data_IF_256270450713
#
_entry.id   IF_256270450713
#
_cell.length_a   1.000
_cell.length_b   1.000
_cell.length_c   1.000
_cell.angle_alpha   90.00
_cell.angle_beta   90.00
_cell.angle_gamma   90.00
#
_symmetry.space_group_name_H-M   'P 1'
#
loop_
_entity.id
_entity.type
_entity.pdbx_description
1 polymer ?
#
# COMPACT_ATOMS: atom_id res chain seq x y z
N UNK A 1 23.87 4.51 10.57
CA UNK A 1 22.68 4.57 9.22
C UNK A 1 21.74 5.17 9.75
N UNK A 2 20.93 6.26 9.64
CA UNK A 2 19.82 7.33 10.12
C UNK A 2 18.84 7.12 9.62
N UNK A 3 17.62 6.90 10.54
CA UNK A 3 16.24 6.54 9.80
C UNK A 3 15.86 7.97 9.11
N UNK A 4 15.39 7.86 8.62
CA UNK A 4 14.95 8.73 7.10
C UNK A 4 13.40 8.83 6.48
N UNK A 5 12.80 10.16 6.89
CA UNK A 5 11.37 10.59 6.56
C UNK A 5 11.21 11.16 5.24
N UNK A 6 10.37 11.27 4.78
CA UNK A 6 9.60 11.64 3.16
C UNK A 6 7.93 11.93 3.60
N UNK A 7 7.58 13.03 2.83
CA UNK A 7 6.20 12.71 2.18
C UNK A 7 6.23 12.41 0.93
N UNK A 8 5.24 11.72 0.44
CA UNK A 8 5.14 11.31 -0.89
C UNK A 8 3.34 11.50 -1.51
N UNK A 9 3.29 12.72 -2.56
CA UNK A 9 2.34 12.87 -2.86
C UNK A 9 1.56 11.20 -3.79
N UNK A 10 0.65 11.29 -4.76
CA UNK A 10 -0.37 11.00 -5.42
C UNK A 10 0.69 10.33 -6.58
N UNK A 11 1.50 11.24 -7.21
CA UNK A 11 2.06 11.25 -8.09
C UNK A 11 3.70 10.26 -8.08
N UNK A 12 3.86 10.38 -6.78
CA UNK A 12 5.37 9.35 -6.09
C UNK A 12 6.30 10.44 -5.95
N UNK A 13 5.84 11.81 -6.20
CA UNK A 13 6.67 13.04 -5.48
C UNK A 13 7.40 13.04 -4.43
N UNK A 14 8.23 13.16 -3.63
CA UNK A 14 8.88 13.49 -2.30
C UNK A 14 9.20 14.50 -2.31
N UNK A 15 8.80 14.78 -0.46
CA UNK A 15 9.32 15.78 -0.17
C UNK A 15 10.08 15.66 1.45
N UNK A 16 11.53 15.83 1.51
CA UNK A 16 12.20 15.42 2.54
C UNK A 16 11.98 16.10 3.24
N UNK A 17 11.76 15.40 5.01
CA UNK A 17 12.33 15.53 5.93
C UNK A 17 13.20 15.26 7.24
N UNK A 18 14.58 14.83 6.28
CA UNK A 18 15.79 15.01 6.82
C UNK A 18 17.23 16.02 7.17
N UNK A 19 16.40 16.90 6.05
CA UNK A 19 17.73 18.09 6.17
C UNK A 19 17.17 19.04 6.20
N UNK A 20 17.66 20.11 7.32
CA UNK A 20 17.06 21.34 7.26
C UNK A 20 17.78 22.42 6.21
N UNK A 21 19.13 21.91 5.95
CA UNK A 21 19.72 22.71 4.49
C UNK A 21 18.97 22.70 3.50
N UNK A 22 18.28 21.32 3.07
CA UNK A 22 17.87 21.13 2.29
C UNK A 22 15.89 21.36 1.74
N UNK A 23 15.53 21.75 3.48
CA UNK A 23 14.12 22.52 3.71
C UNK A 23 13.38 22.06 4.72
N UNK A 24 13.61 20.99 5.40
CA UNK A 24 12.81 20.84 6.54
C UNK A 24 13.73 19.36 7.41
N UNK A 25 13.35 19.73 8.67
CA UNK A 25 13.90 18.42 9.23
C UNK A 25 12.51 17.92 10.40
N UNK A 26 12.03 16.71 10.45
CA UNK A 26 11.28 16.05 11.28
C UNK A 26 11.74 15.70 12.69
N UNK A 27 11.74 16.63 13.64
CA UNK A 27 12.17 16.57 15.39
C UNK A 27 10.90 15.79 16.00
N UNK A 28 11.69 14.81 16.72
CA UNK A 28 10.75 13.88 17.83
C UNK A 28 9.93 13.55 17.26
N UNK A 29 9.51 12.48 16.20
CA UNK A 29 8.75 12.03 15.90
C UNK A 29 7.38 11.27 16.99
N UNK A 30 6.52 11.07 17.04
CA UNK A 30 5.63 10.07 18.29
C UNK A 30 4.94 9.15 17.46
N UNK A 31 4.20 8.87 17.84
CA UNK A 31 3.22 7.86 17.47
C UNK A 31 3.04 6.59 16.52
N UNK A 32 4.72 6.37 15.84
CA UNK A 32 4.93 5.57 15.07
C UNK A 32 4.01 4.22 15.31
N UNK A 33 4.02 3.85 17.03
CA UNK A 33 3.49 2.67 16.81
C UNK A 33 1.84 2.31 16.70
N UNK A 34 1.08 1.45 17.22
CA UNK A 34 -0.14 1.42 17.51
C UNK A 34 -0.51 1.23 18.84
N UNK A 35 -2.16 1.41 18.71
CA UNK A 35 -2.76 1.18 20.06
C UNK A 35 -4.29 0.19 19.54
N UNK A 36 -4.46 -0.30 20.97
CA UNK A 36 -5.99 -0.80 20.53
C UNK A 36 -6.74 -0.38 21.64
N UNK A 37 -7.99 0.14 21.14
CA UNK A 37 -9.18 0.19 22.53
C UNK A 37 -9.65 -1.34 22.43
N UNK A 38 -10.01 -1.35 24.13
CA UNK A 38 -10.96 -2.97 24.18
C UNK A 38 -11.64 -2.85 25.46
N UNK A 39 -12.98 -3.30 24.57
CA UNK A 39 -13.87 -3.21 25.39
C UNK A 39 -13.76 -4.37 26.07
N UNK A 40 -13.96 -4.49 27.50
CA UNK A 40 -14.18 -5.52 28.51
C UNK A 40 -15.51 -5.99 29.14
N UNK A 41 -15.95 -7.18 29.22
CA UNK A 41 -17.13 -7.49 29.86
C UNK A 41 -16.87 -8.14 31.52
N UNK A 42 -17.34 -7.46 32.60
CA UNK A 42 -17.06 -7.46 33.97
C UNK A 42 -17.85 -9.27 34.24
N UNK A 43 -17.15 -9.86 34.61
CA UNK A 43 -17.61 -11.23 34.75
C UNK A 43 -17.64 -11.64 36.79
N UNK A 44 -18.36 -11.27 37.53
CA UNK A 44 -18.04 -11.29 38.88
C UNK A 44 -16.93 -10.26 38.97
N UNK A 45 -15.96 -10.16 39.75
CA UNK A 45 -14.42 -9.95 40.11
C UNK A 45 -14.23 -9.54 38.76
N UNK A 46 -13.93 -10.16 37.73
CA UNK A 46 -12.99 -10.42 36.49
C UNK A 46 -13.16 -9.67 35.35
N UNK A 47 -12.08 -8.96 34.52
CA UNK A 47 -12.75 -8.55 33.48
C UNK A 47 -11.82 -9.01 32.14
N UNK A 48 -13.12 -9.59 30.90
CA UNK A 48 -12.40 -10.76 30.14
C UNK A 48 -12.77 -9.50 29.18
N UNK A 49 -11.75 -9.43 28.13
CA UNK A 49 -11.70 -8.57 26.47
C UNK A 49 -12.91 -9.50 25.30
N UNK A 50 -13.79 -8.54 25.44
CA UNK A 50 -15.13 -8.52 24.51
C UNK A 50 -14.84 -8.41 23.17
N UNK A 51 -14.29 -6.79 23.09
CA UNK A 51 -13.98 -6.82 21.56
C UNK A 51 -12.74 -5.93 21.53
N UNK A 52 -11.96 -6.17 20.88
CA UNK A 52 -10.15 -5.62 20.75
C UNK A 52 -10.25 -4.94 19.20
N UNK A 53 -10.19 -3.55 18.86
CA UNK A 53 -9.90 -2.87 17.70
C UNK A 53 -8.74 -2.02 17.73
N UNK A 54 -7.93 -2.05 16.58
CA UNK A 54 -6.84 -1.11 16.65
C UNK A 54 -7.41 -0.14 16.46
N UNK A 55 -6.99 1.05 17.14
CA UNK A 55 -7.14 2.24 17.53
C UNK A 55 -6.67 3.44 15.90
N UNK A 56 -7.44 4.04 15.41
CA UNK A 56 -6.43 5.22 14.29
C UNK A 56 -5.28 5.93 15.40
N UNK A 57 -4.00 5.70 14.48
CA UNK A 57 -3.13 6.33 14.83
C UNK A 57 -2.82 7.82 14.31
N UNK A 58 -2.45 8.48 15.59
CA UNK A 58 -2.02 9.86 15.35
C UNK A 58 -0.19 9.75 15.30
N UNK A 59 0.07 10.22 14.01
CA UNK A 59 2.28 10.98 14.22
C UNK A 59 1.94 12.57 14.66
N UNK A 60 2.32 12.66 15.83
CA UNK A 60 2.89 13.99 16.01
C UNK A 60 4.39 14.03 15.91
N UNK A 61 4.84 15.39 15.83
CA UNK A 61 6.24 15.99 15.52
C UNK A 61 6.62 17.11 15.76
N UNK A 62 7.60 17.83 15.32
CA UNK A 62 7.93 19.28 14.90
C UNK A 62 8.94 19.75 13.59
N UNK A 63 8.31 19.71 12.65
CA UNK A 63 9.14 20.33 11.30
C UNK A 63 10.03 21.45 11.71
N UNK A 64 11.21 21.32 11.48
CA UNK A 64 11.88 22.69 11.49
C UNK A 64 12.83 22.92 10.34
N UNK A 65 12.34 24.43 9.66
CA UNK A 65 12.73 25.02 8.32
C UNK A 65 13.60 25.92 8.81
N UNK A 66 14.75 25.92 7.92
CA UNK A 66 15.65 26.97 7.93
C UNK A 66 14.70 28.71 7.71
N UNK A 67 14.32 28.50 7.07
CA UNK A 67 13.42 29.83 6.45
C UNK A 67 11.91 29.61 6.01
N UNK A 68 11.47 30.74 5.78
CA UNK A 68 10.12 30.66 5.51
C UNK A 68 9.59 30.29 3.93
N UNK A 69 10.56 30.24 3.08
CA UNK A 69 10.55 29.88 1.63
C UNK A 69 10.35 28.39 1.69
N UNK A 70 10.98 27.33 2.62
CA UNK A 70 11.18 26.14 2.50
C UNK A 70 9.88 25.94 3.26
N UNK A 71 9.22 26.42 4.31
CA UNK A 71 8.07 26.47 4.91
C UNK A 71 6.62 26.19 3.77
N UNK A 72 6.92 27.83 3.21
CA UNK A 72 6.07 27.96 2.04
C UNK A 72 6.08 26.62 0.94
N UNK A 73 7.41 26.10 0.19
CA UNK A 73 7.30 24.85 -0.79
C UNK A 73 6.77 23.83 0.03
N UNK A 74 6.82 23.33 1.32
CA UNK A 74 6.25 22.73 2.55
C UNK A 74 4.62 22.65 2.26
N UNK A 75 4.38 23.60 2.32
CA UNK A 75 2.71 23.78 2.47
C UNK A 75 2.05 23.74 0.66
N UNK A 76 2.58 24.30 -0.28
CA UNK A 76 2.45 24.62 -1.50
C UNK A 76 2.36 22.50 -1.87
N UNK A 77 3.39 22.02 -1.61
CA UNK A 77 3.67 20.26 -1.82
C UNK A 77 2.45 19.57 -1.00
N UNK A 78 2.25 19.97 0.05
CA UNK A 78 1.04 19.49 0.80
C UNK A 78 -0.53 19.72 0.48
N UNK A 79 -0.56 21.04 0.46
CA UNK A 79 -1.76 21.42 -0.04
C UNK A 79 -2.19 21.17 -1.87
N UNK A 80 -1.04 20.65 -2.58
CA UNK A 80 -1.17 20.26 -3.84
C UNK A 80 -1.56 18.91 -4.18
N UNK A 81 -1.52 18.46 -2.68
CA UNK A 81 -1.44 16.99 -2.96
C UNK A 81 -2.94 16.48 -2.79
N UNK A 82 -3.77 15.35 -3.80
CA UNK A 82 -5.22 14.81 -3.37
C UNK A 82 -4.81 13.45 -2.15
N UNK A 83 -3.97 13.33 -2.36
CA UNK A 83 -3.30 11.91 -1.60
C UNK A 83 -1.80 12.29 -0.97
N UNK A 84 -1.61 11.43 0.62
CA UNK A 84 -0.63 11.84 0.69
C UNK A 84 -0.19 10.73 1.62
N UNK A 85 1.12 9.91 1.40
CA UNK A 85 1.84 9.00 2.16
C UNK A 85 2.70 9.20 3.15
N UNK A 86 2.84 9.13 4.42
CA UNK A 86 4.20 9.23 4.98
C UNK A 86 4.92 7.98 4.86
N UNK A 87 5.93 8.18 4.50
CA UNK A 87 7.62 7.24 4.23
C UNK A 87 8.64 7.55 4.61
N UNK A 88 9.06 6.04 6.09
CA UNK A 88 9.44 5.54 6.98
C UNK A 88 11.03 4.80 6.49
N UNK A 89 11.71 5.37 6.14
CA UNK A 89 12.99 4.60 5.87
C UNK A 89 13.86 3.81 7.50
N UNK A 90 13.83 2.68 7.41
CA UNK A 90 14.41 2.47 8.29
C UNK A 90 15.88 1.88 7.75
N UNK A 91 16.90 2.10 9.01
CA UNK A 91 18.27 0.69 8.68
C UNK A 91 18.12 -0.49 9.01
N UNK A 92 18.15 -1.52 8.46
CA UNK A 92 18.35 -2.40 9.09
C UNK A 92 20.23 -3.10 8.88
N UNK A 93 20.34 -4.11 9.11
CA UNK A 93 21.81 -4.43 9.18
C UNK A 93 22.51 -4.72 7.72
N UNK A 94 21.78 -5.58 6.62
CA UNK A 94 21.74 -5.76 5.20
C UNK A 94 21.09 -4.28 4.47
N UNK A 95 21.08 -3.54 4.94
CA UNK A 95 20.13 -2.46 4.08
C UNK A 95 19.47 -1.61 4.63
N UNK A 96 18.55 -1.09 3.85
CA UNK A 96 17.09 -0.04 4.12
C UNK A 96 15.56 -0.68 3.83
N UNK A 97 14.58 -0.67 4.70
CA UNK A 97 13.59 -1.09 4.30
C UNK A 97 12.60 0.44 4.70
N UNK A 98 11.84 0.79 3.27
CA UNK A 98 10.63 1.59 3.39
C UNK A 98 9.30 1.01 3.34
N UNK A 99 8.97 1.60 4.50
CA UNK A 99 7.61 1.56 5.26
C UNK A 99 6.49 2.83 4.66
N UNK A 100 6.07 2.52 4.23
CA UNK A 100 4.34 3.65 4.06
C UNK A 100 3.63 3.55 4.61
N UNK A 101 2.75 4.72 4.93
CA UNK A 101 1.51 4.99 5.78
C UNK A 101 0.90 6.12 5.16
N UNK A 102 -0.23 5.66 4.78
CA UNK A 102 -1.17 6.65 4.17
C UNK A 102 -1.89 7.49 5.24
N UNK A 103 -1.72 9.02 5.10
CA UNK A 103 -2.15 9.86 5.93
C UNK A 103 -2.71 10.98 5.43
N UNK A 104 -3.48 11.52 6.47
CA UNK A 104 -3.76 13.07 6.24
C UNK A 104 -3.50 13.81 7.19
N UNK A 105 -3.51 15.08 6.93
CA UNK A 105 -2.98 16.23 7.62
C UNK A 105 -4.05 16.81 8.62
N UNK A 106 -3.60 16.79 9.54
CA UNK A 106 -4.68 17.34 10.81
C UNK A 106 -4.20 18.49 11.32
N UNK A 107 -3.00 18.89 11.39
CA UNK A 107 -2.38 19.99 11.69
C UNK A 107 -1.15 20.64 11.19
N UNK A 108 -1.09 21.66 10.74
CA UNK A 108 -0.01 22.25 10.57
C UNK A 108 0.01 23.85 11.27
N UNK A 109 1.18 23.45 12.24
CA UNK A 109 0.81 25.18 13.31
C UNK A 109 2.14 26.30 13.29
N UNK A 110 1.65 26.85 12.24
CA UNK A 110 2.64 27.47 11.61
C UNK A 110 3.03 28.97 13.30
N UNK A 111 4.81 29.00 13.67
CA UNK A 111 5.13 30.40 14.51
C UNK A 111 5.76 30.77 14.53
N UNK A 112 6.36 31.63 14.73
CA UNK A 112 7.64 32.69 14.15
C UNK A 112 8.89 31.69 14.71
N UNK A 113 9.72 32.54 13.76
CA UNK A 113 11.09 32.27 14.28
C UNK A 113 11.51 32.22 15.59
N UNK A 114 12.23 31.47 16.11
CA UNK A 114 12.81 31.41 17.02
C UNK A 114 14.23 32.03 17.78
N UNK A 115 14.51 32.43 18.66
CA UNK A 115 16.24 33.04 19.37
C UNK A 115 17.35 32.61 18.17
N UNK A 116 17.36 31.24 17.44
CA UNK A 116 18.22 30.62 17.03
C UNK A 116 17.69 30.34 15.36
N UNK A 117 16.94 31.61 14.80
CA UNK A 117 16.42 32.04 13.38
C UNK A 117 16.06 30.76 12.47
N UNK A 118 15.36 29.98 13.27
CA UNK A 118 14.55 28.62 12.64
C UNK A 118 13.09 28.77 12.95
N UNK A 119 12.53 28.61 12.19
CA UNK A 119 11.03 28.21 12.14
C UNK A 119 10.64 26.59 12.52
N UNK A 120 10.47 26.36 13.38
CA UNK A 120 9.19 25.45 14.71
C UNK A 120 8.30 25.27 14.23
N UNK A 121 7.61 23.84 13.56
CA UNK A 121 6.22 23.92 13.19
C UNK A 121 5.39 22.85 13.83
N UNK A 122 5.18 22.74 14.88
CA UNK A 122 4.46 21.30 15.22
C UNK A 122 3.24 20.74 13.94
N UNK A 123 3.13 19.39 13.96
CA UNK A 123 2.76 18.53 13.10
C UNK A 123 2.23 17.68 13.41
N UNK A 124 0.80 17.11 13.14
CA UNK A 124 -0.02 16.28 13.11
C UNK A 124 -0.97 15.76 12.24
N UNK A 125 -0.50 14.13 11.84
CA UNK A 125 -0.79 13.43 11.33
C UNK A 125 -1.77 12.23 11.32
N UNK A 126 -3.34 12.06 10.65
CA UNK A 126 -3.71 11.38 11.04
C UNK A 126 -3.51 9.94 10.08
N UNK A 127 -3.44 8.49 10.67
CA UNK A 127 -2.83 7.94 10.12
C UNK A 127 -4.41 6.71 9.61
N UNK A 128 -4.22 6.59 7.87
CA UNK A 128 -5.43 5.98 6.59
C UNK A 128 -5.78 4.67 7.22
N UNK A 129 -4.08 4.08 7.04
CA UNK A 129 -3.82 2.58 7.23
C UNK A 129 -2.47 2.48 8.22
N UNK A 130 -2.20 1.12 8.25
CA UNK A 130 -1.27 0.19 8.82
C UNK A 130 -0.01 0.73 8.01
N UNK A 131 1.27 0.34 8.58
CA UNK A 131 2.51 0.43 8.11
C UNK A 131 1.94 -0.80 6.78
N UNK A 132 2.71 0.03 5.85
CA UNK A 132 3.13 -1.09 4.95
C UNK A 132 4.50 -1.15 3.87
N UNK A 133 4.72 -1.97 3.50
CA UNK A 133 5.74 -2.53 2.35
C UNK A 133 5.12 -2.80 1.22
N UNK A 134 5.60 -2.56 -0.22
CA UNK A 134 4.85 -2.71 -1.61
C UNK A 134 5.66 -3.70 -2.06
N UNK A 135 5.09 -4.54 -2.18
CA UNK A 135 6.47 -6.00 -2.73
C UNK A 135 5.28 -6.16 -4.66
N UNK A 136 6.01 -5.18 -5.44
CA UNK A 136 6.12 -6.42 -7.25
C UNK A 136 6.13 -7.32 -7.44
N UNK A 137 5.26 -7.78 -8.24
CA UNK A 137 6.02 -9.01 -8.75
C UNK A 137 5.23 -9.02 -10.58
N UNK A 138 6.16 -8.83 -11.17
CA UNK A 138 5.94 -9.05 -12.35
C UNK A 138 5.12 -10.27 -12.99
N UNK A 139 4.22 -10.12 -13.59
CA UNK A 139 3.38 -11.54 -14.31
C UNK A 139 3.83 -11.55 -15.46
N UNK A 140 4.73 -12.08 -15.89
CA UNK A 140 4.54 -12.62 -17.40
C UNK A 140 3.60 -13.60 -17.64
N UNK A 141 2.92 -13.50 -18.64
CA UNK A 141 2.14 -14.41 -19.27
C UNK A 141 2.59 -14.91 -20.39
N UNK A 142 3.88 -15.94 -20.41
CA UNK A 142 3.78 -16.55 -22.09
C UNK A 142 3.43 -17.16 -22.55
N UNK A 143 2.54 -16.58 -24.17
CA UNK A 143 2.00 -17.65 -24.63
C UNK A 143 3.09 -18.72 -25.19
N UNK A 144 2.60 -19.78 -24.34
CA UNK A 144 3.32 -21.17 -24.63
C UNK A 144 4.33 -21.35 -25.31
N UNK A 145 5.51 -21.03 -24.53
CA UNK A 145 6.59 -21.52 -25.38
C UNK A 145 7.10 -22.42 -24.02
N UNK A 146 7.77 -23.45 -24.19
CA UNK A 146 8.95 -24.13 -23.29
C UNK A 146 9.99 -23.79 -23.05
N UNK A 147 10.42 -22.48 -22.83
CA UNK A 147 11.39 -22.36 -22.88
C UNK A 147 11.41 -21.32 -21.25
N UNK A 148 12.09 -21.66 -20.38
CA UNK A 148 12.04 -21.43 -18.50
C UNK A 148 13.80 -19.95 -19.27
N UNK A 149 12.97 -18.89 -18.98
CA UNK A 149 14.12 -17.73 -18.93
C UNK A 149 14.17 -17.28 -17.57
N UNK A 150 15.40 -17.55 -16.98
CA UNK A 150 15.88 -17.05 -15.19
C UNK A 150 16.97 -15.95 -15.54
N UNK A 151 15.99 -14.74 -15.18
CA UNK A 151 16.57 -13.45 -14.62
C UNK A 151 15.82 -13.32 -13.20
N UNK A 152 15.86 -13.78 -12.42
CA UNK A 152 15.90 -13.58 -11.02
C UNK A 152 16.63 -12.76 -10.47
N UNK A 153 15.91 -11.81 -9.12
CA UNK A 153 17.10 -11.24 -8.03
C UNK A 153 16.55 -12.71 -7.05
N UNK A 154 17.43 -12.39 -5.86
CA UNK A 154 17.77 -13.97 -5.38
C UNK A 154 16.51 -13.34 -3.63
N UNK A 155 15.92 -12.63 -3.41
CA UNK A 155 15.36 -12.78 -2.68
C UNK A 155 13.73 -13.05 -2.51
N UNK A 156 13.37 -13.61 -3.89
CA UNK A 156 11.98 -13.75 -3.84
C UNK A 156 11.82 -15.46 -4.20
N UNK A 157 11.34 -16.47 -3.35
CA UNK A 157 11.29 -17.44 -4.10
C UNK A 157 9.80 -17.90 -4.69
N UNK A 158 10.07 -17.82 -6.26
CA UNK A 158 9.01 -18.57 -7.19
C UNK A 158 8.92 -20.16 -7.72
N UNK A 159 8.46 -21.00 -6.98
CA UNK A 159 8.81 -21.76 -7.84
C UNK A 159 7.29 -22.08 -8.97
N UNK A 160 7.52 -21.72 -10.20
CA UNK A 160 6.96 -21.72 -11.27
C UNK A 160 6.67 -23.21 -11.41
N UNK A 161 5.64 -23.41 -11.53
CA UNK A 161 4.66 -24.29 -12.10
C UNK A 161 3.35 -23.88 -12.30
N UNK A 162 2.98 -23.74 -13.60
CA UNK A 162 1.85 -22.97 -14.38
C UNK A 162 2.15 -21.49 -14.29
N UNK A 163 2.65 -20.65 -15.09
CA UNK A 163 2.41 -19.21 -15.17
C UNK A 163 1.29 -18.25 -14.77
N UNK A 164 0.14 -18.73 -14.45
CA UNK A 164 -0.99 -18.41 -13.63
C UNK A 164 -0.89 -18.31 -11.85
N UNK A 165 0.08 -19.23 -11.63
CA UNK A 165 -0.05 -19.46 -10.08
C UNK A 165 1.02 -18.41 -9.35
N UNK A 166 0.81 -17.46 -9.04
CA UNK A 166 1.46 -16.87 -7.47
C UNK A 166 1.94 -17.34 -6.38
N UNK A 167 2.62 -18.22 -6.00
CA UNK A 167 2.89 -18.22 -4.55
C UNK A 167 3.27 -16.87 -4.05
N UNK A 168 3.00 -16.44 -2.49
CA UNK A 168 3.22 -15.65 -1.92
C UNK A 168 3.30 -15.93 -0.22
N UNK A 169 4.00 -15.56 0.13
CA UNK A 169 4.36 -15.85 1.70
C UNK A 169 4.03 -14.08 2.19
N UNK A 170 2.85 -13.90 3.21
CA UNK A 170 2.73 -13.17 3.48
C UNK A 170 3.57 -13.02 5.13
N UNK A 171 4.46 -12.47 5.48
CA UNK A 171 5.13 -12.08 6.94
C UNK A 171 4.32 -11.22 7.42
N UNK A 172 3.94 -10.50 7.39
CA UNK A 172 3.27 -8.79 7.93
C UNK A 172 2.57 -9.66 9.10
N UNK A 173 1.78 -8.43 10.25
CA UNK A 173 1.25 -8.61 11.38
C UNK A 173 -0.51 -8.74 10.79
N UNK A 174 -0.57 -8.29 9.26
CA UNK A 174 -1.93 -8.55 9.32
C UNK A 174 -2.37 -8.89 7.98
N UNK A 175 -3.53 -9.12 7.17
CA UNK A 175 -3.72 -9.32 6.02
C UNK A 175 -3.22 -8.58 4.94
N UNK A 176 -3.03 -8.65 3.90
CA UNK A 176 -2.39 -8.16 2.75
C UNK A 176 -3.56 -7.39 1.92
N UNK A 177 -3.36 -6.69 1.24
CA UNK A 177 -4.19 -5.90 0.03
C UNK A 177 -3.12 -6.27 -0.96
N UNK A 178 -3.68 -6.33 -2.19
CA UNK A 178 -2.91 -6.40 -3.56
C UNK A 178 -3.67 -5.59 -4.86
N UNK A 179 -2.86 -5.29 -5.46
CA UNK A 179 -3.28 -4.27 -6.68
C UNK A 179 -2.61 -5.36 -7.97
N UNK A 180 -3.75 -5.99 -9.10
CA UNK A 180 -3.63 -6.61 -10.44
C UNK A 180 -3.54 -5.07 -10.85
N UNK A 181 -2.74 -4.83 -12.45
CA UNK A 181 -2.44 -4.50 -13.29
C UNK A 181 -2.02 -5.40 -14.51
N UNK A 182 -3.00 -5.50 -15.40
CA UNK A 182 -3.29 -6.14 -16.75
C UNK A 182 -3.27 -5.48 -17.96
N UNK A 183 -2.00 -5.32 -18.43
CA UNK A 183 -2.39 -4.79 -20.27
C UNK A 183 -1.98 -6.21 -21.35
N UNK A 184 -3.17 -5.72 -22.59
CA UNK A 184 -3.61 -6.66 -23.64
C UNK A 184 -4.80 -6.66 -23.43
N UNK A 185 -5.26 -7.77 -24.01
CA UNK A 185 -6.81 -8.33 -24.19
C UNK A 185 -6.88 -8.92 -22.95
N UNK A 186 -8.10 -9.12 -22.16
CA UNK A 186 -8.33 -9.92 -20.84
C UNK A 186 -9.63 -10.02 -21.51
N UNK A 187 -10.16 -11.29 -21.29
CA UNK A 187 -11.59 -11.59 -21.79
C UNK A 187 -12.03 -12.27 -20.15
N UNK A 188 -13.13 -12.10 -19.58
CA UNK A 188 -14.12 -12.80 -18.27
C UNK A 188 -12.30 -12.97 -17.47
N UNK A 189 -11.68 -12.27 -16.64
CA UNK A 189 -11.32 -12.56 -15.74
C UNK A 189 -11.12 -13.40 -14.72
N UNK A 190 -10.29 -14.03 -13.83
CA UNK A 190 -11.22 -14.65 -12.48
C UNK A 190 -9.48 -14.68 -12.01
N UNK A 191 -9.80 -14.31 -10.65
CA UNK A 191 -8.98 -14.20 -9.58
C UNK A 191 -9.20 -15.20 -8.54
N UNK A 192 -8.21 -16.19 -8.20
CA UNK A 192 -8.74 -17.36 -7.16
C UNK A 192 -7.77 -17.07 -6.34
N UNK A 193 -8.20 -17.05 -5.05
CA UNK A 193 -6.81 -17.11 -3.66
C UNK A 193 -7.25 -18.78 -3.13
N UNK A 194 -6.19 -19.10 -3.10
CA UNK A 194 -5.95 -20.70 -3.00
C UNK A 194 -5.05 -20.53 -1.40
N UNK A 195 -5.35 -21.56 -0.54
CA UNK A 195 -4.84 -21.41 0.96
C UNK A 195 -4.66 -23.11 1.13
N UNK A 196 -3.37 -23.54 1.55
CA UNK A 196 -3.40 -24.83 1.45
C UNK A 196 -3.63 -26.10 0.08
N UNK A 197 -3.74 -25.29 -0.89
CA UNK A 197 -3.84 -25.64 -1.89
C UNK A 197 -5.67 -25.95 -2.29
N UNK A 198 -6.20 -24.85 -1.58
CA UNK A 198 -8.02 -25.43 -1.67
C UNK A 198 -8.74 -23.77 -1.98
N UNK A 199 -9.30 -23.54 -2.64
CA UNK A 199 -9.83 -22.35 -3.27
C UNK A 199 -10.48 -21.67 -1.73
N UNK A 200 -10.16 -20.35 -1.46
CA UNK A 200 -11.03 -19.55 -0.30
C UNK A 200 -11.73 -18.61 -0.93
N UNK A 201 -11.24 -17.61 -1.82
CA UNK A 201 -11.57 -16.69 -2.59
C UNK A 201 -11.65 -16.62 -4.03
N UNK A 202 -12.45 -16.02 -4.26
CA UNK A 202 -12.61 -16.05 -6.06
C UNK A 202 -13.91 -15.23 -6.46
N UNK A 203 -13.00 -14.00 -7.27
CA UNK A 203 -13.72 -12.90 -8.44
C UNK A 203 -13.70 -13.96 -9.55
N UNK A 204 -15.00 -13.10 -10.17
CA UNK A 204 -15.30 -13.49 -11.51
C UNK A 204 -16.43 -12.33 -12.40
N UNK A 205 -15.69 -12.20 -13.38
CA UNK A 205 -16.14 -10.68 -14.08
C UNK A 205 -16.56 -11.27 -15.25
N UNK A 206 -17.34 -12.08 -15.42
CA UNK A 206 -17.81 -12.49 -16.52
C UNK A 206 -18.77 -11.46 -17.87
N UNK A 207 -18.69 -11.95 -19.14
CA UNK A 207 -19.01 -10.41 -19.65
C UNK A 207 -17.96 -9.33 -19.93
N UNK A 208 -16.52 -9.40 -19.33
CA UNK A 208 -16.06 -8.26 -18.98
C UNK A 208 -14.90 -8.63 -20.52
N UNK A 209 -14.80 -7.43 -21.19
CA UNK A 209 -13.47 -7.26 -22.33
C UNK A 209 -12.92 -6.17 -22.12
N UNK A 210 -11.70 -6.12 -22.20
CA UNK A 210 -10.08 -5.13 -22.17
C UNK A 210 -9.73 -5.71 -23.51
N UNK A 211 -9.69 -4.51 -24.44
CA UNK A 211 -9.19 -4.76 -25.63
C UNK A 211 -7.73 -4.26 -25.54
N UNK A 212 -7.34 -4.95 -26.56
CA UNK A 212 -5.37 -4.16 -26.75
C UNK A 212 -5.17 -2.79 -26.47
N UNK A 213 -4.40 -2.16 -25.71
CA UNK A 213 -4.19 -0.94 -25.85
C UNK A 213 -5.00 0.12 -24.33
N UNK A 214 -5.88 -1.25 -24.03
CA UNK A 214 -6.47 -0.81 -22.45
C UNK A 214 -5.77 -1.89 -21.03
N UNK A 215 -6.07 -1.16 -20.10
CA UNK A 215 -5.13 -1.79 -19.30
C UNK A 215 -6.57 -2.34 -17.82
N UNK A 216 -6.41 -3.30 -17.49
CA UNK A 216 -7.19 -3.87 -16.61
C UNK A 216 -6.79 -3.40 -14.90
N UNK A 217 -7.19 -2.98 -14.23
CA UNK A 217 -6.69 -2.85 -12.63
C UNK A 217 -7.91 -3.11 -11.37
N UNK A 218 -7.33 -4.05 -10.80
CA UNK A 218 -8.16 -4.34 -9.49
C UNK A 218 -7.19 -4.32 -8.29
N UNK A 219 -7.53 -3.28 -7.54
CA UNK A 219 -7.27 -2.69 -6.56
C UNK A 219 -7.85 -3.53 -4.94
N UNK A 220 -7.31 -4.04 -4.42
CA UNK A 220 -7.84 -4.34 -2.85
C UNK A 220 -7.46 -3.65 -1.45
N UNK A 221 -6.59 -2.73 -2.11
CA UNK A 221 -6.70 -1.76 -0.75
C UNK A 221 -7.80 -1.54 -0.38
N UNK A 222 -7.83 -0.77 1.52
CA UNK A 222 -9.26 -0.60 1.87
C UNK A 222 -9.56 0.96 1.55
N UNK A 223 -8.15 2.07 1.43
CA UNK A 223 -8.11 3.25 0.90
C UNK A 223 -8.40 3.40 -0.59
N UNK A 224 -8.18 2.50 -1.25
CA UNK A 224 -7.81 2.55 -2.86
C UNK A 224 -8.84 1.35 -3.40
N UNK A 225 -9.83 1.38 -2.81
CA UNK A 225 -10.47 -0.19 -3.59
C UNK A 225 -10.71 0.41 -4.83
N UNK A 226 -10.77 -0.38 -5.76
CA UNK A 226 -11.76 0.04 -7.16
C UNK A 226 -11.19 -1.62 -7.96
N UNK A 227 -11.68 -1.28 -8.94
CA UNK A 227 -12.11 -2.31 -10.34
C UNK A 227 -12.48 -1.38 -11.45
N UNK A 228 -11.19 -1.44 -12.54
CA UNK A 228 -11.17 -0.19 -13.12
C UNK A 228 -11.02 -0.87 -15.07
N UNK A 229 -11.25 0.02 -16.23
CA UNK A 229 -10.33 0.03 -17.33
C UNK A 229 -10.10 1.36 -17.42
N UNK A 230 -9.01 0.92 -18.25
CA UNK A 230 -8.19 2.81 -18.16
C UNK A 230 -7.77 2.54 -20.13
N UNK A 231 -8.03 3.78 -20.76
CA UNK A 231 -8.28 3.30 -22.23
C UNK A 231 -7.56 5.04 -22.18
N UNK A 232 -6.19 5.47 -22.75
CA UNK A 232 -5.69 6.42 -22.32
C UNK A 232 -6.21 7.28 -21.37
N UNK A 233 -6.86 8.57 -21.59
CA UNK A 233 -7.23 9.88 -20.47
C UNK A 233 -8.36 9.11 -19.67
N UNK A 234 -8.98 8.10 -20.25
CA UNK A 234 -10.60 7.77 -19.97
C UNK A 234 -10.57 6.48 -18.89
N UNK A 235 -11.41 6.68 -17.67
CA UNK A 235 -10.98 5.72 -16.59
C UNK A 235 -12.67 5.11 -16.44
N UNK A 236 -12.78 3.81 -16.90
CA UNK A 236 -14.14 3.41 -16.94
C UNK A 236 -14.37 2.56 -15.43
N UNK A 237 -15.10 2.48 -14.54
CA UNK A 237 -15.75 1.77 -13.60
C UNK A 237 -15.98 0.38 -13.87
N UNK A 238 -15.88 -0.54 -13.22
CA UNK A 238 -16.73 -2.21 -13.87
C UNK A 238 -17.17 -2.90 -12.43
N UNK A 239 -17.72 -2.11 -11.38
CA UNK A 239 -18.75 -2.67 -10.67
C UNK A 239 -19.53 -3.14 -10.74
N UNK A 240 -20.19 -3.36 -12.45
CA UNK A 240 -21.28 -3.59 -12.48
C UNK A 240 -21.17 -5.23 -13.10
N UNK A 241 -19.59 -5.49 -13.34
CA UNK A 241 -19.63 -6.90 -13.74
C UNK A 241 -19.25 -7.58 -11.97
N UNK A 242 -19.61 -7.13 -11.16
CA UNK A 242 -19.13 -7.50 -9.37
C UNK A 242 -20.81 -8.53 -9.46
N UNK A 243 -20.76 -9.37 -8.81
CA UNK A 243 -21.58 -10.33 -8.44
C UNK A 243 -21.88 -9.57 -6.52
N UNK A 244 -22.88 -9.33 -6.02
CA UNK A 244 -23.33 -8.38 -5.21
C UNK A 244 -23.22 -9.22 -4.04
N UNK A 245 -23.48 -10.65 -4.31
CA UNK A 245 -23.61 -11.47 -3.28
C UNK A 245 -22.39 -12.31 -2.69
N UNK A 246 -21.43 -11.75 -3.19
CA UNK A 246 -20.50 -12.21 -2.74
C UNK A 246 -18.90 -11.51 -2.23
N UNK A 247 -17.85 -11.74 -1.68
CA UNK A 247 -16.92 -10.49 -1.24
C UNK A 247 -16.30 -10.08 -2.43
N UNK A 248 -15.97 -9.67 -3.10
CA UNK A 248 -15.46 -8.60 -4.11
C UNK A 248 -14.02 -8.63 -3.96
N UNK A 249 -13.69 -7.74 -3.06
CA UNK A 249 -12.68 -7.33 -2.00
C UNK A 249 -11.95 -8.31 -1.34
N UNK A 250 -10.57 -9.03 -1.52
CA UNK A 250 -10.35 -9.27 -0.77
C UNK A 250 -8.75 -9.55 -0.28
N UNK A 251 -8.22 -9.94 0.75
CA UNK A 251 -6.78 -10.00 0.82
C UNK A 251 -6.27 -11.19 0.95
N UNK A 252 -5.12 -11.35 1.19
CA UNK A 252 -4.08 -12.25 1.48
C UNK A 252 -3.90 -12.60 2.82
N UNK A 253 -3.93 -13.56 3.59
CA UNK A 253 -4.12 -14.12 4.84
C UNK A 253 -2.50 -13.84 5.29
N UNK A 254 -1.92 -13.78 6.29
CA UNK A 254 -0.73 -14.02 6.81
C UNK A 254 -0.44 -15.70 6.67
N UNK A 255 1.07 -15.94 6.16
CA UNK A 255 1.43 -17.23 5.56
C UNK A 255 1.24 -17.41 4.10
N UNK A 256 0.97 -18.71 3.86
CA UNK A 256 1.20 -18.82 2.45
C UNK A 256 -0.01 -19.17 1.93
N UNK A 257 -0.21 -17.81 0.86
CA UNK A 257 -1.45 -17.99 -0.25
C UNK A 257 -0.78 -18.30 -1.38
N UNK A 258 -1.76 -18.73 -2.75
CA UNK A 258 -1.66 -18.42 -3.94
C UNK A 258 -2.61 -17.67 -4.56
N UNK A 259 -2.41 -16.73 -5.67
CA UNK A 259 -2.87 -16.09 -6.43
C UNK A 259 -2.90 -16.97 -7.57
N UNK A 260 -4.01 -17.21 -8.30
CA UNK A 260 -4.26 -17.65 -9.25
C UNK A 260 -4.95 -16.68 -10.18
N UNK A 261 -4.26 -16.20 -11.68
CA UNK A 261 -5.05 -15.41 -12.27
C UNK A 261 -5.32 -16.41 -13.77
N UNK A 262 -6.78 -16.28 -14.15
CA UNK A 262 -7.16 -16.71 -15.16
C UNK A 262 -7.77 -15.80 -16.21
N UNK A 263 -7.99 -16.07 -17.60
CA UNK A 263 -8.09 -14.79 -18.22
C UNK A 263 -8.34 -15.97 -19.84
N UNK A 264 -9.75 -15.27 -20.92
CA UNK A 264 -9.00 -15.65 -22.08
C UNK A 264 -8.28 -14.31 -22.76
N UNK A 265 -7.75 -14.12 -23.93
CA UNK A 265 -7.65 -13.40 -24.83
C UNK A 265 -5.88 -13.64 -24.30
N UNK A 266 -5.30 -12.29 -25.11
CA UNK A 266 -3.45 -12.61 -25.55
C UNK A 266 -3.22 -11.17 -24.15
N UNK A 267 -3.01 -11.53 -23.20
CA UNK A 267 -2.02 -10.79 -22.28
C UNK A 267 -0.70 -10.69 -22.14
N UNK A 268 -0.67 -9.09 -22.63
CA UNK A 268 0.91 -8.73 -22.93
C UNK A 268 2.08 -8.37 -21.62
N UNK A 269 1.08 -8.00 -20.65
CA UNK A 269 2.05 -8.02 -19.23
C UNK A 269 1.20 -7.46 -18.03
N UNK A 270 1.78 -8.02 -17.03
CA UNK A 270 0.53 -7.79 -16.05
C UNK A 270 1.87 -7.21 -14.66
N UNK A 271 1.53 -6.94 -13.95
CA UNK A 271 2.15 -6.24 -12.31
C UNK A 271 0.97 -6.84 -11.49
N UNK A 272 1.84 -7.41 -10.44
CA UNK A 272 1.06 -7.99 -9.13
C UNK A 272 1.48 -6.96 -7.85
N UNK A 273 1.26 -5.94 -7.43
CA UNK A 273 1.31 -5.25 -6.38
C UNK A 273 0.80 -5.90 -4.72
N UNK A 274 1.74 -6.16 -4.26
CA UNK A 274 0.93 -6.81 -2.76
C UNK A 274 1.81 -5.85 -1.46
N UNK A 275 0.49 -5.21 -1.12
CA UNK A 275 0.93 -4.51 0.29
C UNK A 275 0.66 -5.44 1.85
N UNK A 276 1.58 -5.26 2.16
CA UNK A 276 2.38 -6.17 3.21
C UNK A 276 2.39 -5.43 4.44
N UNK A 277 0.86 -5.54 5.66
CA UNK A 277 0.98 -4.80 6.71
C UNK A 277 1.45 -5.00 8.00
N UNK A 278 1.82 -3.76 8.18
CA UNK A 278 2.35 -4.18 9.60
C UNK A 278 2.28 -3.32 10.99
N UNK A 279 2.12 -3.73 12.13
CA UNK A 279 0.99 -2.97 13.35
C UNK A 279 2.70 -1.42 13.61
N UNK A 280 3.35 -2.39 13.67
CA UNK A 280 4.67 -1.28 14.11
C UNK A 280 6.27 -1.95 12.90
N UNK A 281 7.16 -0.86 12.64
CA UNK A 281 7.87 -1.36 12.25
C UNK A 281 9.17 0.19 12.74
#
# INVERSE_FOLDING_TARGET
MVREFYIENETGQRFSMMDIERGCFLSSPEGLGYGYETEYAQIGDNFIPNIRKITQGKIAGELIFKDYDNYKEYVDFIEGASQLKLVYKVPFKNGYTEYYKDVDISEVRKSEKGTDNVLRVPITLNCKSLWYEAKDVVITIDSISNEIRWDFDWDSIFTAYDNRNIIFENKGHAEAPFKIELDGEVVDPIITILEDGAEVKKLTLQGLAINEGEKFIYNTKDTEQQIIKVSGSTTTNLFDFLNPNFINFFKLRKGESTIRLEADGEITSGKLTIYIQYKAV
#
